data_IF_360610250456
#
_entry.id   IF_360610250456
#
_cell.length_a   1.000
_cell.length_b   1.000
_cell.length_c   1.000
_cell.angle_alpha   90.00
_cell.angle_beta   90.00
_cell.angle_gamma   90.00
#
_symmetry.space_group_name_H-M   'P 1'
#
loop_
_entity.id
_entity.type
_entity.pdbx_description
1 polymer ?
#
# COMPACT_ATOMS: atom_id res chain seq x y z
N UNK A 1 1.26 -8.72 -20.17
CA UNK A 1 1.82 -7.43 -19.92
C UNK A 1 3.06 -7.23 -20.53
N UNK A 2 3.27 -6.03 -20.83
CA UNK A 2 4.61 -5.18 -20.50
C UNK A 2 5.16 -5.28 -20.07
N UNK A 3 6.88 -5.87 -20.19
CA UNK A 3 7.65 -5.95 -18.91
C UNK A 3 8.13 -4.41 -18.02
N UNK A 4 8.33 -3.36 -19.30
CA UNK A 4 8.67 -2.29 -18.15
C UNK A 4 7.57 -1.94 -17.51
N UNK A 5 6.22 -1.68 -18.02
CA UNK A 5 4.97 -1.77 -17.09
C UNK A 5 4.37 -2.70 -15.92
N UNK A 6 5.06 -3.66 -16.24
CA UNK A 6 5.46 -4.66 -15.03
C UNK A 6 6.40 -4.11 -14.32
N UNK A 7 7.55 -4.02 -14.24
CA UNK A 7 8.90 -3.44 -13.09
C UNK A 7 8.28 -2.15 -13.00
N UNK A 8 7.64 -1.04 -13.42
CA UNK A 8 6.85 -0.10 -12.74
C UNK A 8 5.81 -0.26 -11.71
N UNK A 9 4.86 -1.01 -12.02
CA UNK A 9 4.20 -1.25 -11.07
C UNK A 9 4.74 -2.26 -9.75
N UNK A 10 5.92 -3.17 -10.12
CA UNK A 10 6.59 -3.28 -8.89
C UNK A 10 7.39 -2.70 -8.15
N UNK A 11 7.81 -1.72 -8.56
CA UNK A 11 8.07 -0.87 -8.02
C UNK A 11 7.55 0.56 -6.77
N UNK A 12 6.50 0.28 -7.28
CA UNK A 12 5.14 0.76 -6.64
C UNK A 12 4.50 0.04 -6.01
N UNK A 13 4.57 -0.46 -4.59
CA UNK A 13 4.34 -1.23 -3.26
C UNK A 13 2.80 -0.65 -3.57
N UNK A 14 2.13 0.24 -3.39
CA UNK A 14 0.48 0.73 -3.48
C UNK A 14 -0.18 0.42 -5.16
N UNK A 15 0.79 0.24 -6.00
CA UNK A 15 0.01 -0.37 -7.16
C UNK A 15 -0.14 -2.06 -7.56
N UNK A 16 1.19 -2.07 -6.81
CA UNK A 16 1.13 -3.48 -6.98
C UNK A 16 0.84 -4.63 -6.11
N UNK A 17 0.15 -4.06 -4.61
CA UNK A 17 -1.03 -4.47 -3.77
C UNK A 17 -2.42 -4.28 -4.41
N UNK A 18 -2.82 -2.90 -5.12
CA UNK A 18 -3.78 -2.69 -5.74
C UNK A 18 -4.28 -3.61 -7.01
N UNK A 19 -3.29 -4.07 -7.43
CA UNK A 19 -3.60 -5.18 -8.89
C UNK A 19 -3.47 -6.48 -8.40
N UNK A 20 -2.78 -7.06 -7.60
CA UNK A 20 -3.14 -8.23 -6.36
C UNK A 20 -4.08 -8.88 -6.39
N UNK A 21 -5.02 -7.53 -5.38
CA UNK A 21 -6.75 -7.27 -5.29
C UNK A 21 -7.38 -7.40 -6.59
N UNK A 22 -6.96 -6.93 -7.41
CA UNK A 22 -7.97 -6.52 -8.63
C UNK A 22 -7.33 -7.05 -9.89
N UNK A 23 -7.40 -8.39 -10.19
CA UNK A 23 -6.57 -9.16 -11.20
C UNK A 23 -7.28 -8.64 -12.72
N UNK A 24 -8.30 -7.85 -12.10
CA UNK A 24 -8.41 -7.57 -14.16
C UNK A 24 -7.44 -6.76 -14.41
N UNK A 25 -7.24 -5.78 -13.75
CA UNK A 25 -6.41 -4.92 -14.40
C UNK A 25 -4.67 -5.63 -14.82
N UNK A 26 -4.14 -7.08 -14.31
CA UNK A 26 -3.37 -7.25 -15.49
C UNK A 26 -3.99 -7.84 -16.74
N UNK A 27 -5.38 -7.75 -17.26
CA UNK A 27 -6.37 -7.97 -18.47
C UNK A 27 -5.83 -6.48 -19.04
N UNK A 28 -6.20 -5.73 -18.35
CA UNK A 28 -6.64 -4.16 -19.03
C UNK A 28 -5.11 -3.74 -19.20
N UNK A 29 -4.29 -3.87 -18.60
CA UNK A 29 -3.01 -3.52 -18.90
C UNK A 29 -1.76 -4.23 -19.68
N UNK A 30 -2.42 -5.74 -20.00
CA UNK A 30 -2.08 -6.24 -21.04
C UNK A 30 -2.59 -6.09 -22.37
N UNK A 31 -3.70 -5.56 -22.59
CA UNK A 31 -4.68 -5.12 -23.78
C UNK A 31 -4.41 -3.59 -24.03
N UNK A 32 -4.00 -2.86 -23.12
CA UNK A 32 -3.67 -1.88 -23.83
C UNK A 32 -2.55 -0.83 -22.18
N UNK A 33 -1.23 -0.82 -22.34
CA UNK A 33 -0.08 -0.95 -21.32
C UNK A 33 -0.11 1.08 -21.00
N UNK A 34 -1.05 2.09 -21.86
CA UNK A 34 -1.22 3.12 -21.91
C UNK A 34 -1.93 3.43 -20.33
N UNK A 35 -3.06 2.81 -20.41
CA UNK A 35 -4.36 2.99 -19.22
C UNK A 35 -3.34 3.17 -17.42
N UNK A 36 -2.22 2.81 -17.50
CA UNK A 36 -1.61 3.04 -16.12
C UNK A 36 -1.91 4.26 -15.26
N UNK A 37 -2.53 5.81 -16.29
CA UNK A 37 -2.67 6.61 -15.34
C UNK A 37 -4.41 6.37 -14.66
N UNK A 38 -5.05 5.30 -15.50
CA UNK A 38 -6.33 5.37 -14.69
C UNK A 38 -6.08 3.62 -13.56
N UNK A 39 -5.47 3.25 -13.75
CA UNK A 39 -4.57 2.21 -12.62
C UNK A 39 -4.32 3.18 -11.55
N UNK A 40 -3.83 4.00 -11.60
CA UNK A 40 -3.19 5.25 -10.32
C UNK A 40 -4.17 5.59 -10.01
N UNK A 41 -5.23 6.07 -10.44
CA UNK A 41 -6.56 7.16 -10.29
C UNK A 41 -6.97 6.01 -9.22
N UNK A 42 -7.28 5.03 -9.59
CA UNK A 42 -8.78 4.02 -9.43
C UNK A 42 -7.66 3.55 -8.23
N UNK A 43 -6.44 2.81 -7.55
CA UNK A 43 -5.58 3.10 -7.05
C UNK A 43 -5.77 4.35 -5.73
N UNK A 44 -5.48 4.91 -6.44
CA UNK A 44 -5.39 6.41 -5.20
C UNK A 44 -6.95 6.26 -4.48
N UNK A 45 -8.19 6.06 -5.49
CA UNK A 45 -9.69 5.98 -4.61
C UNK A 45 -9.79 4.57 -3.48
N UNK A 46 -9.14 3.82 -4.24
CA UNK A 46 -9.04 2.40 -3.73
C UNK A 46 -8.87 2.86 -2.08
N UNK A 47 -7.23 3.23 -2.14
CA UNK A 47 -6.74 3.86 -1.32
C UNK A 47 -7.43 4.50 -0.05
N UNK A 48 -7.55 5.76 -0.83
CA UNK A 48 -8.22 6.78 0.24
C UNK A 48 -9.47 6.35 0.97
N UNK A 49 -10.18 5.46 0.05
CA UNK A 49 -11.35 4.27 1.21
C UNK A 49 -10.46 3.80 1.85
N UNK A 50 -9.24 3.11 1.34
CA UNK A 50 -8.67 1.62 2.31
C UNK A 50 -7.41 2.18 3.09
N UNK A 51 -6.86 3.52 3.49
CA UNK A 51 -5.94 3.93 4.39
C UNK A 51 -5.75 3.89 5.73
N UNK A 52 -7.36 3.29 6.25
CA UNK A 52 -6.98 3.19 7.59
C UNK A 52 -6.74 1.83 8.24
N UNK A 53 -6.61 1.19 7.53
CA UNK A 53 -5.93 -0.37 7.51
C UNK A 53 -4.46 -0.87 8.43
N UNK A 54 -3.74 -0.21 7.46
CA UNK A 54 -2.51 0.26 7.52
C UNK A 54 -2.10 1.23 8.54
N UNK A 55 -2.68 2.19 8.24
CA UNK A 55 -2.68 3.42 8.94
C UNK A 55 -3.12 2.54 10.89
N UNK A 56 -4.07 1.94 11.05
CA UNK A 56 -3.99 1.33 12.44
C UNK A 56 -3.23 0.36 12.70
N UNK A 57 -2.51 -0.81 12.16
CA UNK A 57 -1.88 -1.49 12.34
C UNK A 57 -0.49 -0.53 12.72
N UNK A 58 0.17 0.46 11.81
CA UNK A 58 0.90 1.30 12.38
C UNK A 58 0.74 1.96 13.49
N UNK A 59 -0.40 2.53 14.03
CA UNK A 59 -0.85 3.31 15.02
C UNK A 59 -0.61 2.44 16.41
N UNK A 60 -0.92 0.83 16.19
CA UNK A 60 -1.18 -0.06 17.29
C UNK A 60 0.28 -0.09 17.62
N UNK A 61 1.20 -0.41 16.71
CA UNK A 61 2.66 -0.27 16.87
C UNK A 61 2.99 0.95 17.44
N UNK A 62 2.71 1.75 17.02
CA UNK A 62 3.19 2.89 18.22
C UNK A 62 2.94 3.13 19.60
N UNK A 63 1.52 2.54 19.50
CA UNK A 63 1.03 2.67 20.50
C UNK A 63 1.76 1.58 21.94
N UNK A 64 2.06 0.48 21.01
CA UNK A 64 3.09 -0.41 21.94
C UNK A 64 4.38 -0.59 22.15
N UNK A 65 5.22 0.43 21.35
CA UNK A 65 6.64 0.95 21.85
C UNK A 65 6.08 1.99 22.64
N UNK A 66 5.26 3.14 22.83
CA UNK A 66 4.87 4.47 23.70
C UNK A 66 4.53 3.27 25.27
N UNK A 67 3.67 2.43 25.11
CA UNK A 67 3.91 1.44 26.48
C UNK A 67 5.48 1.15 27.15
N UNK A 68 6.05 0.55 25.97
CA UNK A 68 7.14 -0.50 26.44
C UNK A 68 8.45 0.91 26.60
N UNK A 69 7.93 2.28 25.91
CA UNK A 69 8.99 3.72 26.64
C UNK A 69 8.53 4.36 27.74
N UNK A 70 7.13 4.00 28.62
CA UNK A 70 6.89 4.16 29.77
C UNK A 70 7.47 3.33 30.74
N UNK A 71 7.20 2.41 30.16
CA UNK A 71 7.83 1.20 31.25
C UNK A 71 9.05 0.82 31.57
N UNK A 72 9.98 1.57 30.48
CA UNK A 72 11.58 1.69 30.71
C UNK A 72 11.89 3.06 31.59
N UNK A 73 10.96 4.24 31.09
CA UNK A 73 11.48 5.21 31.90
C UNK A 73 11.28 4.80 33.25
N UNK A 74 10.07 4.39 33.70
CA UNK A 74 9.86 4.34 34.90
C UNK A 74 10.87 3.38 36.03
N UNK A 75 11.65 2.56 35.64
CA UNK A 75 13.09 1.89 35.91
C UNK A 75 14.16 2.88 36.67
N UNK A 76 14.19 4.20 36.03
CA UNK A 76 15.19 4.65 35.75
C UNK A 76 14.95 5.98 37.09
N UNK A 77 14.20 5.75 37.69
CA UNK A 77 14.05 6.36 39.66
C UNK A 77 13.92 5.63 40.38
#
# INVERSE_FOLDING_TARGET
MEPETYRFIQQREDLWYFIRSNPEWYRYLTRNPSIIDELEIEAKQFYGKTLPQRMEKAQQNIQMIRLLMQMAGSWND
#
